data_IF_465064151111
#
_entry.id   IF_465064151111
#
_cell.length_a   1.000
_cell.length_b   1.000
_cell.length_c   1.000
_cell.angle_alpha   90.00
_cell.angle_beta   90.00
_cell.angle_gamma   90.00
#
_symmetry.space_group_name_H-M   'P 1'
#
loop_
_entity.id
_entity.type
_entity.pdbx_description
1 polymer ?
#
# COMPACT_ATOMS: atom_id res chain seq x y z
N UNK A 1 -14.81 6.61 -5.11
CA UNK A 1 -13.47 7.49 -4.52
C UNK A 1 -14.59 8.20 -3.43
N UNK A 2 -15.31 9.36 -3.77
CA UNK A 2 -16.86 9.97 -3.12
C UNK A 2 -16.48 10.17 -1.72
N UNK A 3 -16.35 8.95 -1.38
CA UNK A 3 -16.35 8.53 0.11
C UNK A 3 -15.44 8.79 0.85
N UNK A 4 -14.63 9.38 0.14
CA UNK A 4 -12.82 9.24 1.36
C UNK A 4 -12.67 10.98 1.62
N UNK A 5 -12.30 10.97 2.89
CA UNK A 5 -12.39 12.67 3.24
C UNK A 5 -11.49 13.07 2.43
N UNK A 6 -11.48 14.77 2.43
CA UNK A 6 -9.66 15.26 2.28
C UNK A 6 -10.85 15.70 0.77
N UNK A 7 -9.35 16.80 0.34
CA UNK A 7 -8.90 17.34 -0.79
C UNK A 7 -9.36 16.03 -2.24
N UNK A 8 -9.30 16.22 -3.55
CA UNK A 8 -9.37 15.96 -4.73
C UNK A 8 -8.49 14.53 -4.65
N UNK A 9 -6.98 15.38 -3.93
CA UNK A 9 -5.64 14.65 -4.24
C UNK A 9 -6.10 13.83 -2.87
N UNK A 10 -6.47 13.73 -1.56
CA UNK A 10 -6.24 13.12 -0.46
C UNK A 10 -7.41 11.97 -0.79
N UNK A 11 -8.10 11.74 -1.28
CA UNK A 11 -9.04 11.08 -1.58
C UNK A 11 -8.50 9.94 -2.26
N UNK A 12 -8.06 10.36 -3.49
CA UNK A 12 -7.25 9.18 -4.49
C UNK A 12 -6.22 8.90 -3.81
N UNK A 13 -5.33 9.51 -2.35
CA UNK A 13 -4.80 9.21 -1.73
C UNK A 13 -4.95 7.84 -0.67
N UNK A 14 -5.88 7.94 0.09
CA UNK A 14 -6.85 6.97 0.84
C UNK A 14 -7.33 6.40 0.36
N UNK A 15 -7.53 5.75 -0.80
CA UNK A 15 -8.24 4.93 -2.37
C UNK A 15 -6.79 3.60 -1.88
N UNK A 16 -5.63 4.69 -2.47
CA UNK A 16 -4.35 3.86 -2.85
C UNK A 16 -3.90 3.46 -1.77
N UNK A 17 -3.67 4.18 -0.69
CA UNK A 17 -3.62 3.63 0.89
C UNK A 17 -4.47 2.41 1.24
N UNK A 18 -5.43 2.42 0.87
CA UNK A 18 -6.30 1.20 1.84
C UNK A 18 -6.45 -0.01 0.58
N UNK A 19 -6.28 0.47 -0.77
CA UNK A 19 -5.71 -0.95 -1.76
C UNK A 19 -4.46 -1.30 -1.55
N UNK A 20 -3.48 -0.89 -1.14
CA UNK A 20 -2.38 -1.35 -0.73
C UNK A 20 -2.44 -2.19 0.62
N UNK A 21 -3.02 -1.55 2.00
CA UNK A 21 -3.48 -2.62 2.76
C UNK A 21 -4.42 -3.72 2.54
N UNK A 22 -5.08 -3.33 2.13
CA UNK A 22 -6.21 -4.75 1.60
C UNK A 22 -5.45 -5.31 0.88
N UNK A 23 -4.94 -5.37 -0.04
CA UNK A 23 -3.72 -6.20 -0.70
C UNK A 23 -2.84 -7.17 0.22
N UNK A 24 -2.38 -6.43 1.26
CA UNK A 24 -1.55 -6.87 2.07
C UNK A 24 -1.94 -7.88 3.35
N UNK A 25 -3.42 -7.17 3.78
CA UNK A 25 -4.25 -7.87 4.73
C UNK A 25 -4.35 -9.32 4.81
N UNK A 26 -4.27 -10.77 5.40
CA UNK A 26 -4.43 -12.08 5.26
C UNK A 26 -6.02 -11.68 4.55
N UNK A 27 -6.16 -12.65 3.39
CA UNK A 27 -7.75 -13.33 3.02
C UNK A 27 -7.65 -12.91 1.66
N UNK A 28 -8.06 -13.09 0.72
CA UNK A 28 -8.22 -13.53 -0.68
C UNK A 28 -8.65 -11.69 -1.43
N UNK A 29 -8.50 -11.46 -2.38
CA UNK A 29 -8.86 -9.58 -2.53
C UNK A 29 -9.90 -10.00 -3.75
N UNK A 30 -11.27 -9.30 -3.60
CA UNK A 30 -12.02 -9.31 -4.72
C UNK A 30 -12.31 -7.47 -4.78
N UNK A 31 -11.92 -6.88 -5.73
CA UNK A 31 -12.68 -5.02 -6.42
C UNK A 31 -13.36 -5.19 -7.24
N UNK A 32 -14.53 -4.52 -7.30
CA UNK A 32 -15.50 -4.51 -8.12
C UNK A 32 -15.13 -3.75 -9.48
N UNK A 33 -15.27 -3.54 -10.43
CA UNK A 33 -15.30 -2.69 -11.43
C UNK A 33 -15.39 -1.17 -11.28
N UNK A 34 -14.50 -0.50 -12.03
CA UNK A 34 -15.04 1.02 -11.59
C UNK A 34 -13.51 1.23 -10.58
N UNK A 35 -13.77 0.51 -9.43
CA UNK A 35 -12.95 0.84 -8.00
C UNK A 35 -11.37 0.77 -8.36
N UNK A 36 -11.25 0.01 -9.75
CA UNK A 36 -9.55 0.08 -10.20
C UNK A 36 -9.00 1.27 -10.70
N UNK A 37 -9.82 2.45 -11.16
CA UNK A 37 -9.31 3.64 -11.71
C UNK A 37 -10.05 4.70 -10.91
N UNK A 38 -10.84 4.43 -9.19
CA UNK A 38 -11.55 5.43 -8.92
C UNK A 38 -11.99 6.50 -9.46
N UNK A 39 -13.08 5.73 -9.95
CA UNK A 39 -14.69 6.31 -10.20
C UNK A 39 -15.26 6.80 -9.17
N UNK A 40 -15.80 7.80 -9.49
CA UNK A 40 -16.55 9.05 -8.97
C UNK A 40 -17.52 8.79 -8.36
N UNK A 41 -18.93 8.58 -9.36
CA UNK A 41 -19.94 7.88 -9.50
C UNK A 41 -20.42 6.94 -9.09
N UNK A 42 -21.29 6.04 -8.38
CA UNK A 42 -21.85 5.54 -8.16
C UNK A 42 -22.16 4.38 -9.24
N UNK A 43 -22.13 3.32 -8.82
CA UNK A 43 -21.80 2.58 -10.14
C UNK A 43 -23.44 2.16 -10.91
N UNK A 44 -23.87 2.31 -11.84
CA UNK A 44 -25.14 2.23 -12.62
C UNK A 44 -24.91 1.18 -13.34
N UNK A 45 -25.53 -0.28 -13.52
CA UNK A 45 -25.78 -1.07 -14.39
C UNK A 45 -26.15 -0.30 -16.18
N UNK A 46 -27.26 0.52 -16.20
CA UNK A 46 -27.66 1.31 -17.32
C UNK A 46 -26.65 1.75 -18.09
N UNK A 47 -25.57 2.01 -17.39
CA UNK A 47 -24.13 3.25 -17.68
C UNK A 47 -22.89 2.74 -17.90
N UNK A 48 -22.98 1.16 -16.91
CA UNK A 48 -21.53 0.92 -16.98
C UNK A 48 -20.26 1.45 -16.26
N UNK A 49 -19.20 1.25 -16.16
CA UNK A 49 -18.34 2.13 -15.77
C UNK A 49 -17.36 3.18 -16.70
N UNK A 50 -17.27 4.14 -16.04
CA UNK A 50 -17.07 5.62 -16.52
C UNK A 50 -15.93 5.76 -17.22
N UNK A 51 -15.36 4.79 -18.52
CA UNK A 51 -14.51 4.97 -18.69
C UNK A 51 -13.58 6.66 -19.52
N UNK A 52 -14.91 7.44 -19.50
CA UNK A 52 -14.24 8.76 -19.85
C UNK A 52 -13.49 9.34 -19.02
N UNK A 53 -12.92 8.75 -17.98
CA UNK A 53 -12.33 9.20 -17.43
C UNK A 53 -10.74 8.78 -17.51
N UNK A 54 -10.37 7.99 -18.25
CA UNK A 54 -9.37 7.74 -18.99
C UNK A 54 -8.77 7.93 -19.92
N UNK A 55 -9.93 8.57 -20.38
CA UNK A 55 -9.74 9.64 -21.28
C UNK A 55 -8.35 10.59 -21.79
N UNK A 56 -7.75 10.47 -22.44
CA UNK A 56 -6.32 11.75 -22.69
C UNK A 56 -6.88 12.84 -22.07
N UNK A 57 -8.32 13.41 -23.16
CA UNK A 57 -8.56 14.76 -22.92
C UNK A 57 -9.32 15.30 -21.65
N UNK A 58 -9.53 13.88 -20.71
CA UNK A 58 -9.33 14.67 -19.43
C UNK A 58 -8.88 14.96 -18.60
N UNK A 59 -9.07 16.30 -18.04
CA UNK A 59 -7.99 16.74 -17.46
C UNK A 59 -7.32 16.46 -16.44
N UNK A 60 -7.96 15.17 -15.16
CA UNK A 60 -7.79 14.35 -14.48
C UNK A 60 -7.53 13.20 -14.97
N UNK A 61 -7.32 12.70 -15.90
CA UNK A 61 -6.97 11.12 -16.20
C UNK A 61 -5.85 10.73 -15.89
N UNK A 62 -4.96 11.60 -16.07
CA UNK A 62 -3.52 10.91 -15.04
C UNK A 62 -3.66 10.18 -13.73
N UNK A 63 -4.58 11.16 -13.28
CA UNK A 63 -5.04 10.15 -11.35
C UNK A 63 -5.57 9.21 -11.46
N UNK A 64 -6.70 8.95 -12.73
CA UNK A 64 -6.83 7.48 -12.36
C UNK A 64 -6.47 6.63 -13.35
N UNK A 65 -5.48 6.99 -14.41
CA UNK A 65 -4.54 6.50 -14.46
C UNK A 65 -3.97 5.16 -13.45
N UNK A 66 -2.75 6.47 -12.73
CA UNK A 66 -2.19 6.69 -11.89
C UNK A 66 -2.58 5.17 -10.59
N UNK A 67 -4.14 5.46 -10.23
CA UNK A 67 -4.49 4.41 -9.62
C UNK A 67 -5.18 2.69 -10.66
N UNK A 68 -5.01 3.36 -12.01
CA UNK A 68 -4.85 1.54 -12.31
C UNK A 68 -3.77 1.46 -12.77
N UNK A 69 -2.67 2.02 -12.80
CA UNK A 69 -1.46 1.42 -12.58
C UNK A 69 -0.84 0.72 -11.52
N UNK A 70 -1.50 1.67 -9.96
CA UNK A 70 -1.49 0.88 -8.92
C UNK A 70 -2.13 -0.22 -8.74
N UNK A 71 -3.14 -0.87 -9.49
CA UNK A 71 -3.69 -2.07 -8.75
C UNK A 71 -3.23 -2.99 -9.90
N UNK A 72 -2.79 -2.78 -11.27
CA UNK A 72 -1.85 -3.28 -12.02
C UNK A 72 -0.48 -4.10 -11.49
N UNK A 73 -0.11 -3.08 -10.60
CA UNK A 73 1.42 -3.70 -9.52
C UNK A 73 1.02 -4.25 -8.41
N UNK A 74 -0.07 -3.90 -8.05
CA UNK A 74 -0.89 -4.85 -6.48
C UNK A 74 -0.49 -6.23 -7.32
N UNK A 75 -1.80 -6.34 -8.07
CA UNK A 75 -1.87 -7.75 -8.46
C UNK A 75 -0.66 -8.68 -9.14
N UNK A 76 0.35 -7.94 -9.69
CA UNK A 76 1.88 -8.18 -10.17
C UNK A 76 2.63 -8.46 -8.67
N UNK A 77 2.74 -7.84 -8.18
CA UNK A 77 3.55 -8.15 -6.65
C UNK A 77 2.95 -9.30 -5.78
N UNK A 78 1.22 -8.98 -5.97
CA UNK A 78 1.12 -10.53 -5.11
C UNK A 78 1.08 -11.95 -5.21
N UNK A 79 0.93 -11.52 -6.52
CA UNK A 79 1.58 -13.19 -7.47
C UNK A 79 3.02 -13.12 -7.19
N UNK A 80 3.85 -12.35 -7.27
CA UNK A 80 5.18 -12.37 -7.10
C UNK A 80 5.80 -12.64 -5.51
N UNK A 81 4.93 -12.50 -4.07
CA UNK A 81 5.24 -12.44 -3.09
C UNK A 81 4.52 -13.55 -2.41
N UNK A 82 5.02 -14.83 -1.85
CA UNK A 82 4.29 -15.66 -1.67
C UNK A 82 3.81 -15.64 -0.17
N UNK A 83 4.80 -14.23 0.54
CA UNK A 83 3.91 -14.28 1.92
C UNK A 83 2.33 -13.51 1.83
N UNK A 84 2.06 -12.85 0.65
CA UNK A 84 0.97 -12.41 0.69
C UNK A 84 -0.04 -13.43 0.33
N UNK A 85 0.12 -14.36 -0.05
CA UNK A 85 -1.34 -15.84 -0.08
C UNK A 85 -1.20 -16.93 0.14
N UNK A 86 0.54 -17.09 0.31
CA UNK A 86 0.48 -18.84 0.70
C UNK A 86 -0.35 -19.64 1.67
N UNK A 87 -0.41 -19.16 2.56
CA UNK A 87 -0.24 -18.96 4.57
C UNK A 87 -1.72 -17.84 5.57
N UNK A 88 -2.57 -17.71 4.09
CA UNK A 88 -4.03 -16.73 4.30
C UNK A 88 -5.01 -17.47 5.55
N UNK A 89 -4.86 -18.64 5.61
CA UNK A 89 -6.08 -19.17 6.70
C UNK A 89 -4.72 -19.50 8.31
N UNK A 90 -3.66 -19.19 8.41
CA UNK A 90 -2.66 -19.73 9.18
C UNK A 90 -2.13 -18.39 9.79
N UNK A 91 -2.86 -18.69 11.19
CA UNK A 91 -2.92 -17.38 12.09
C UNK A 91 -1.29 -17.06 12.11
N UNK A 92 -0.27 -18.01 12.53
CA UNK A 92 0.85 -17.96 12.66
C UNK A 92 2.03 -17.59 11.32
N UNK A 93 1.34 -16.99 10.19
CA UNK A 93 1.99 -16.46 8.99
C UNK A 93 1.25 -14.88 9.13
N UNK A 94 0.53 -14.35 9.82
CA UNK A 94 0.45 -12.76 10.20
C UNK A 94 0.39 -12.53 11.95
N UNK A 95 1.56 -10.95 11.40
CA UNK A 95 1.96 -10.68 12.48
C UNK A 95 2.06 -9.26 13.32
N UNK A 96 1.14 -8.58 14.02
CA UNK A 96 1.15 -6.97 14.42
C UNK A 96 2.35 -7.12 14.74
N UNK A 97 2.70 -5.79 14.20
CA UNK A 97 4.40 -4.60 14.35
C UNK A 97 3.58 -3.86 15.24
N UNK A 98 2.49 -3.07 14.90
CA UNK A 98 2.03 -1.48 15.35
C UNK A 98 0.38 -2.20 15.22
N UNK A 99 -0.35 -1.83 16.39
CA UNK A 99 -1.34 -2.13 16.18
C UNK A 99 -2.18 -1.08 17.33
N UNK A 100 -1.87 -0.77 18.39
CA UNK A 100 -2.03 0.58 19.57
C UNK A 100 -1.55 1.81 18.68
N UNK A 101 -0.63 2.01 17.76
CA UNK A 101 -0.57 3.60 17.28
C UNK A 101 -1.39 4.13 16.72
N UNK A 102 -2.71 4.28 17.52
CA UNK A 102 -3.72 4.95 17.13
C UNK A 102 -3.87 6.67 17.07
N UNK A 103 -3.06 7.16 17.92
CA UNK A 103 -2.85 8.50 17.61
C UNK A 103 -1.90 9.12 16.55
N UNK A 104 -1.17 7.90 16.24
CA UNK A 104 -0.28 8.67 14.98
C UNK A 104 -1.26 7.50 13.66
N UNK A 105 -2.29 6.98 13.99
CA UNK A 105 -3.27 6.37 12.70
C UNK A 105 -2.23 5.00 11.81
N UNK A 106 -1.13 4.64 12.50
CA UNK A 106 -0.43 4.25 11.59
C UNK A 106 -0.42 2.41 12.25
N UNK A 107 -0.59 1.63 11.12
CA UNK A 107 -0.81 -0.04 11.15
C UNK A 107 0.31 -0.82 10.36
N UNK A 108 1.24 -1.91 11.35
CA UNK A 108 2.57 -2.18 10.93
C UNK A 108 2.14 -3.60 10.97
N UNK A 109 2.90 -4.38 9.81
CA UNK A 109 1.84 -6.21 10.11
C UNK A 109 2.88 -6.51 9.23
N UNK A 110 3.89 -8.03 10.48
CA UNK A 110 4.51 -8.81 9.09
C UNK A 110 3.28 -9.77 8.65
N UNK A 111 3.71 -10.63 7.17
CA UNK A 111 3.12 -11.22 6.42
C UNK A 111 4.22 -12.77 6.28
N UNK A 112 4.00 -13.91 6.26
CA UNK A 112 5.23 -15.22 6.08
C UNK A 112 4.90 -15.99 5.12
N UNK A 113 5.47 -16.11 4.34
CA UNK A 113 5.28 -17.46 3.32
C UNK A 113 6.01 -19.05 4.18
N UNK A 114 5.57 -20.02 3.60
CA UNK A 114 6.11 -21.10 3.54
C UNK A 114 7.62 -21.60 4.58
N UNK A 115 8.62 -20.67 3.73
CA UNK A 115 9.77 -20.90 4.16
C UNK A 115 9.62 -19.89 5.27
N UNK A 116 9.49 -19.45 5.96
CA UNK A 116 9.24 -18.27 7.04
C UNK A 116 9.88 -16.82 6.70
N UNK A 117 10.21 -16.48 4.98
CA UNK A 117 10.02 -15.28 4.29
C UNK A 117 9.13 -14.64 4.70
N UNK A 118 9.47 -12.65 5.02
CA UNK A 118 8.68 -12.31 5.62
C UNK A 118 8.58 -11.19 4.81
N UNK A 119 7.32 -10.29 4.81
CA UNK A 119 6.61 -9.14 4.22
C UNK A 119 6.67 -8.45 5.30
N UNK A 120 6.86 -6.67 5.09
CA UNK A 120 6.20 -5.57 6.50
C UNK A 120 5.73 -4.57 5.47
N UNK A 121 4.27 -4.61 5.84
CA UNK A 121 3.35 -3.91 5.28
C UNK A 121 2.56 -2.85 6.15
N UNK A 122 3.05 -1.17 5.78
CA UNK A 122 2.99 -0.62 6.94
C UNK A 122 1.97 0.76 6.10
N UNK A 123 0.58 0.89 6.55
CA UNK A 123 -0.08 1.68 6.43
C UNK A 123 -0.42 3.08 7.18
N UNK A 124 0.14 4.22 6.91
CA UNK A 124 -0.11 5.60 7.36
C UNK A 124 -1.14 6.39 6.82
N UNK A 125 -2.45 6.00 7.67
CA UNK A 125 -3.51 6.93 6.73
C UNK A 125 -3.73 8.35 7.82
N UNK A 126 -2.79 8.50 8.49
CA UNK A 126 -2.71 10.13 8.38
C UNK A 126 -1.88 11.34 7.29
N UNK A 127 -2.91 12.02 6.95
CA UNK A 127 -2.35 13.37 6.04
C UNK A 127 -0.94 13.90 6.41
N UNK A 128 -0.39 13.34 7.55
CA UNK A 128 1.02 13.85 8.08
C UNK A 128 2.28 12.97 7.49
N UNK A 129 3.21 13.18 7.08
CA UNK A 129 4.80 12.54 6.85
C UNK A 129 5.31 12.67 8.13
N UNK A 130 5.55 10.79 8.51
CA UNK A 130 6.12 10.34 9.95
C UNK A 130 7.48 10.49 9.23
N UNK A 131 8.25 11.10 9.70
CA UNK A 131 9.94 11.11 9.87
C UNK A 131 10.53 10.71 10.27
N UNK A 132 11.67 9.16 10.40
CA UNK A 132 12.55 8.46 11.42
C UNK A 132 11.18 7.45 12.57
N UNK A 133 10.05 7.31 11.87
CA UNK A 133 9.78 6.40 12.23
C UNK A 133 10.40 4.85 12.76
N UNK A 134 10.03 4.45 13.90
CA UNK A 134 10.75 3.35 14.33
C UNK A 134 9.93 2.07 14.05
N UNK A 135 10.16 1.05 13.21
CA UNK A 135 9.06 -0.38 13.27
C UNK A 135 10.37 -1.26 13.54
N UNK A 136 9.63 -1.89 14.50
CA UNK A 136 10.16 -3.40 15.26
C UNK A 136 10.86 -4.39 13.73
N UNK A 137 11.27 -5.44 13.92
CA UNK A 137 11.48 -6.44 12.51
C UNK A 137 12.08 -7.28 12.94
N UNK A 138 11.99 -8.58 12.31
CA UNK A 138 12.96 -9.82 12.66
C UNK A 138 14.39 -9.87 12.65
N UNK A 139 15.02 -9.82 13.57
CA UNK A 139 16.37 -10.05 13.20
C UNK A 139 17.31 -10.47 12.53
N UNK A 140 16.96 -11.76 11.46
CA UNK A 140 17.24 -12.72 10.73
C UNK A 140 17.20 -12.39 9.65
N UNK A 141 16.64 -10.61 9.06
CA UNK A 141 16.85 -9.73 8.01
C UNK A 141 17.46 -9.23 8.24
N UNK A 142 18.43 -9.45 7.34
CA UNK A 142 19.86 -8.08 7.19
C UNK A 142 19.28 -6.76 6.66
N UNK A 143 18.70 -6.51 5.48
CA UNK A 143 18.43 -5.37 4.87
C UNK A 143 16.84 -5.92 4.19
N UNK A 144 16.42 -4.79 4.58
CA UNK A 144 15.01 -4.22 3.66
C UNK A 144 14.97 -3.59 2.83
N UNK A 145 14.16 -4.34 1.43
CA UNK A 145 13.91 -3.31 0.22
C UNK A 145 12.10 -2.79 0.02
N UNK A 146 12.23 -1.80 -0.39
CA UNK A 146 10.73 -1.20 -0.76
C UNK A 146 10.37 -1.83 -1.76
N UNK A 147 9.67 -3.08 -1.86
CA UNK A 147 8.90 -3.52 -2.59
C UNK A 147 7.36 -2.19 -3.04
N UNK A 148 7.19 -1.86 -2.46
CA UNK A 148 6.01 -0.79 -3.29
C UNK A 148 5.73 0.69 -1.84
N UNK A 149 5.38 1.30 -2.95
CA UNK A 149 5.04 2.37 -2.10
C UNK A 149 4.00 3.36 -3.05
N UNK A 150 2.06 3.34 -2.21
CA UNK A 150 1.65 3.87 -3.05
C UNK A 150 1.47 5.36 -2.96
N UNK A 151 2.60 6.40 -2.26
CA UNK A 151 2.53 7.37 -2.55
C UNK A 151 3.09 8.21 -3.93
N UNK A 152 4.28 6.82 -4.53
CA UNK A 152 4.83 7.39 -5.80
C UNK A 152 4.38 7.89 -6.93
N UNK A 153 5.26 9.16 -7.19
CA UNK A 153 4.71 9.65 -8.03
C UNK A 153 3.99 9.17 -9.70
N UNK A 154 4.24 7.97 -9.95
CA UNK A 154 3.34 7.22 -10.86
C UNK A 154 2.30 6.73 -10.68
N UNK A 155 1.48 7.32 -9.49
CA UNK A 155 -0.07 6.32 -9.21
C UNK A 155 -0.32 7.98 -8.55
N UNK A 156 0.08 9.36 -8.59
CA UNK A 156 -0.44 10.09 -8.51
C UNK A 156 -0.43 10.91 -7.13
N UNK A 157 0.53 9.97 -6.13
CA UNK A 157 1.29 10.58 -4.82
C UNK A 157 2.04 11.25 -4.96
N UNK A 158 2.77 12.02 -3.97
CA UNK A 158 3.45 12.74 -3.74
C UNK A 158 4.71 12.56 -3.56
N UNK A 159 5.07 11.32 -3.90
CA UNK A 159 6.59 10.92 -4.37
C UNK A 159 7.35 11.13 -3.08
N UNK A 160 6.93 10.85 -1.76
CA UNK A 160 7.84 10.93 -0.91
C UNK A 160 8.67 9.65 -0.48
N UNK A 161 9.98 10.07 -0.61
CA UNK A 161 11.18 8.91 -0.74
C UNK A 161 10.98 8.32 1.20
N UNK A 162 11.22 6.45 0.79
CA UNK A 162 10.99 6.37 2.68
C UNK A 162 12.44 6.17 2.76
N UNK A 163 13.35 6.85 2.31
CA UNK A 163 14.62 5.99 2.27
C UNK A 163 15.30 5.18 2.01
N UNK A 164 14.23 3.61 1.35
CA UNK A 164 14.53 2.39 1.77
C UNK A 164 15.39 1.78 0.07
N UNK A 165 14.96 2.58 -0.69
CA UNK A 165 16.31 3.10 -2.09
C UNK A 165 17.63 1.98 -2.12
N UNK A 166 18.09 2.25 -1.08
CA UNK A 166 20.04 1.35 -1.15
C UNK A 166 19.07 0.39 -0.08
N UNK A 167 18.40 0.06 0.28
CA UNK A 167 18.07 -1.10 1.80
C UNK A 167 18.58 -0.48 2.73
N UNK A 168 17.26 -0.34 3.56
CA UNK A 168 17.22 -0.14 5.33
C UNK A 168 17.69 -1.45 5.64
N UNK A 169 18.78 -1.30 6.51
CA UNK A 169 19.13 -2.04 7.71
C UNK A 169 18.48 -1.76 9.11
N UNK A 170 18.12 -3.02 9.70
CA UNK A 170 17.70 -2.21 11.17
C UNK A 170 18.94 -2.14 12.38
N UNK A 171 18.40 -0.95 13.19
CA UNK A 171 19.34 -0.64 14.43
C UNK A 171 18.58 -0.93 15.61
N UNK A 172 19.21 -1.17 16.60
CA UNK A 172 18.46 -1.87 17.52
C UNK A 172 17.46 -3.20 17.39
N UNK A 173 17.26 -3.81 16.51
CA UNK A 173 15.74 -4.59 16.01
C UNK A 173 15.07 -3.47 15.55
N UNK A 174 15.15 -2.42 14.96
CA UNK A 174 13.99 -1.96 14.32
C UNK A 174 14.49 -1.00 12.87
N UNK A 175 13.58 -1.08 11.77
CA UNK A 175 13.69 0.10 10.75
C UNK A 175 13.46 1.31 11.05
N UNK A 176 14.42 2.09 10.56
CA UNK A 176 14.11 3.62 10.69
C UNK A 176 13.67 3.86 9.35
N UNK A 177 12.85 4.49 8.37
CA UNK A 177 11.95 5.26 7.51
C UNK A 177 11.00 6.16 7.72
N UNK A 178 11.06 7.22 6.35
CA UNK A 178 9.59 8.28 6.25
C UNK A 178 8.68 7.33 5.77
N UNK A 179 7.27 7.26 6.38
CA UNK A 179 6.27 7.57 5.78
C UNK A 179 5.50 8.58 5.67
N UNK A 180 5.46 7.83 4.11
CA UNK A 180 4.59 9.03 3.11
C UNK A 180 3.19 9.57 3.79
N UNK A 181 2.27 10.53 3.52
CA UNK A 181 1.06 10.51 3.66
C UNK A 181 0.01 9.65 3.30
N UNK A 182 -0.93 9.49 4.41
CA UNK A 182 -2.28 8.37 3.48
C UNK A 182 -1.36 7.44 2.54
N UNK A 183 -0.87 6.50 2.86
CA UNK A 183 0.17 5.41 1.77
C UNK A 183 0.13 4.20 2.62
N UNK A 184 0.43 3.46 1.51
CA UNK A 184 0.84 1.98 2.37
C UNK A 184 2.00 1.87 2.00
N UNK A 185 3.19 1.21 2.49
CA UNK A 185 4.24 1.12 2.12
C UNK A 185 4.68 -0.59 2.31
N UNK A 186 5.23 -1.37 1.59
CA UNK A 186 5.50 -2.77 1.40
C UNK A 186 7.30 -2.87 1.60
N UNK A 187 7.27 -3.66 2.48
CA UNK A 187 9.02 -4.00 2.40
C UNK A 187 9.45 -5.92 2.42
N UNK A 188 10.30 -5.90 1.66
CA UNK A 188 10.96 -7.03 1.37
C UNK A 188 12.33 -7.26 1.81
N UNK A 189 12.75 -8.58 2.40
CA UNK A 189 14.08 -8.90 2.31
C UNK A 189 14.92 -8.44 0.55
N UNK A 190 15.97 -7.99 0.86
CA UNK A 190 17.02 -7.44 -0.08
C UNK A 190 17.70 -9.31 -0.46
N UNK A 191 17.10 -9.71 -1.61
CA UNK A 191 17.95 -11.36 -1.89
C UNK A 191 20.00 -10.79 -1.79
#
# INVERSE_FOLDING_TARGET
VSKMPGDWWQRRANHRAYLGFMWAHPGKQLLFMGQEFAQGGEWSEAHGPEWWLLDEGYCSAGDHRGVQDLVRDLNTRYRDTPALWQRDTDPGAFRWVMCDAADDNVFAFLRYDEAGTPLLAVSNFSPVVRHDYALPVPGEVPVWREALNTDAARYGGGGVATGAAEGLKPQDGALRLTLPPLSTVWLTPAG
#
